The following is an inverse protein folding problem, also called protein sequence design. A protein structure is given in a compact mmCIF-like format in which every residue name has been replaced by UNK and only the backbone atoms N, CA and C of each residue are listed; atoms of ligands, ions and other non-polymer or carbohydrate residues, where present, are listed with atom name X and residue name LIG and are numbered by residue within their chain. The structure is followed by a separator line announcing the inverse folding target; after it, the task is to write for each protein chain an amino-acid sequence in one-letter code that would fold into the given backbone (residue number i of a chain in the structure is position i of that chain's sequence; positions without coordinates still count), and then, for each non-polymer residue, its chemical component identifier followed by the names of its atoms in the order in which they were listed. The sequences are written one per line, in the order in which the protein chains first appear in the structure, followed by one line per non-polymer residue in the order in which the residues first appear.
data_IF_846303930174
#
_entry.id   IF_846303930174
#
_cell.length_a   1.000
_cell.length_b   1.000
_cell.length_c   1.000
_cell.angle_alpha   90.00
_cell.angle_beta   90.00
_cell.angle_gamma   90.00
#
_symmetry.space_group_name_H-M   'P 1'
#
loop_
_entity.id
_entity.type
_entity.pdbx_description
1 polymer ?
#
# COMPACT_ATOMS: atom_id res chain seq x y z
N UNK A 1 12.46 8.16 -5.29
CA UNK A 1 12.50 6.79 -6.26
C UNK A 1 11.57 6.57 -7.27
N UNK A 2 12.13 6.69 -8.23
CA UNK A 2 10.89 6.24 -9.43
C UNK A 2 10.70 5.10 -9.53
N UNK A 3 9.66 4.75 -9.38
CA UNK A 3 9.35 2.90 -9.85
C UNK A 3 8.83 2.82 -11.02
N UNK A 4 9.50 1.49 -11.52
CA UNK A 4 9.51 0.55 -12.67
C UNK A 4 8.79 -0.40 -12.77
N UNK A 5 8.17 -0.63 -14.16
CA UNK A 5 7.33 -1.81 -14.49
C UNK A 5 8.12 -2.92 -14.26
N UNK A 6 7.62 -3.99 -13.57
CA UNK A 6 8.49 -5.23 -13.56
C UNK A 6 9.65 -5.44 -12.02
N UNK A 7 9.58 -4.23 -11.69
CA UNK A 7 10.25 -3.96 -10.49
C UNK A 7 10.04 -4.51 -9.21
N UNK A 8 10.11 -5.17 -8.08
CA UNK A 8 9.69 -5.45 -7.17
C UNK A 8 9.56 -4.66 -6.19
N UNK A 9 8.11 -4.42 -6.05
CA UNK A 9 7.48 -3.53 -5.33
C UNK A 9 8.11 -3.12 -4.02
N UNK A 10 8.64 -2.40 -3.05
CA UNK A 10 9.39 -1.91 -1.92
C UNK A 10 8.45 -2.55 -0.75
N UNK A 11 8.91 -2.84 -0.13
CA UNK A 11 8.17 -3.58 1.32
C UNK A 11 7.93 -1.89 2.47
N UNK A 12 6.78 -2.31 2.79
CA UNK A 12 6.49 -1.55 4.34
C UNK A 12 5.51 -2.02 5.19
N UNK A 13 5.63 -1.69 6.31
CA UNK A 13 5.02 -1.79 7.08
C UNK A 13 4.07 -0.46 7.65
N UNK A 14 2.96 0.15 7.59
CA UNK A 14 1.72 0.79 8.18
C UNK A 14 0.78 0.57 9.04
N UNK A 15 0.83 1.33 9.73
CA UNK A 15 -0.38 1.30 10.84
C UNK A 15 -2.11 1.57 10.06
N UNK A 16 -2.61 0.51 10.47
CA UNK A 16 -4.02 0.59 9.70
C UNK A 16 -4.75 1.69 10.84
N UNK A 17 -6.10 1.71 10.55
CA UNK A 17 -7.24 2.25 10.81
C UNK A 17 -8.09 1.44 11.99
N UNK A 18 -7.59 0.52 11.81
CA UNK A 18 -8.06 -0.93 12.63
C UNK A 18 -7.26 -1.70 13.55
N UNK A 19 -6.02 -0.68 14.04
CA UNK A 19 -5.18 -0.92 15.66
C UNK A 19 -4.57 -1.91 14.50
N UNK A 20 -4.04 -2.71 13.86
CA UNK A 20 -3.59 -3.74 13.32
C UNK A 20 -1.99 -2.86 12.05
N UNK A 21 -0.86 -3.62 12.64
CA UNK A 21 0.06 -3.02 11.44
C UNK A 21 -0.13 -4.05 10.08
N UNK A 22 -0.26 -3.78 8.91
CA UNK A 22 -0.12 -4.21 7.76
C UNK A 22 1.25 -4.10 6.71
N UNK A 23 1.69 -4.98 6.65
CA UNK A 23 3.04 -5.46 5.66
C UNK A 23 2.60 -5.89 4.28
N UNK A 24 3.11 -5.23 3.44
CA UNK A 24 2.96 -5.46 2.51
C UNK A 24 3.83 -6.90 1.64
N UNK A 25 4.74 -7.56 2.36
CA UNK A 25 4.81 -8.91 1.60
C UNK A 25 4.63 -10.05 2.70
N UNK A 26 3.44 -9.99 2.92
CA UNK A 26 2.70 -10.81 4.09
C UNK A 26 1.04 -11.28 3.22
N UNK A 27 1.28 -10.43 1.72
CA UNK A 27 0.28 -10.40 0.66
C UNK A 27 0.87 -10.86 -0.39
N UNK A 28 1.90 -11.53 -0.27
CA UNK A 28 2.73 -12.23 -1.49
C UNK A 28 1.65 -13.52 -1.49
N UNK A 29 1.23 -13.69 -3.22
CA UNK A 29 0.74 -14.63 -3.69
C UNK A 29 -0.87 -14.11 -4.15
N UNK A 30 -0.97 -13.13 -4.04
CA UNK A 30 -2.39 -12.83 -4.32
C UNK A 30 -1.81 -11.29 -4.80
N UNK A 31 -3.32 -10.83 -6.33
CA UNK A 31 -2.63 -9.45 -6.26
C UNK A 31 -3.22 -8.71 -5.56
N UNK A 32 -2.23 -7.41 -5.86
CA UNK A 32 -2.51 -6.58 -4.87
C UNK A 32 -2.57 -5.01 -5.67
N UNK A 33 -3.32 -4.33 -4.93
CA UNK A 33 -3.53 -2.70 -5.75
C UNK A 33 -3.16 -1.65 -4.57
N UNK A 34 -2.43 -0.84 -4.95
CA UNK A 34 -2.07 0.77 -4.00
C UNK A 34 -2.36 1.35 -4.58
N UNK A 35 -3.79 1.67 -3.61
CA UNK A 35 -4.32 2.94 -3.97
C UNK A 35 -4.03 4.65 -2.87
N UNK A 36 -3.29 5.40 -3.36
CA UNK A 36 -2.97 6.87 -2.87
C UNK A 36 -4.05 7.60 -3.20
N UNK A 37 -4.00 8.33 -1.69
CA UNK A 37 -5.29 9.31 -1.98
C UNK A 37 -4.71 10.94 -1.50
N UNK A 38 -5.12 12.25 -1.06
CA UNK A 38 -4.40 12.72 -0.17
C UNK A 38 -5.17 13.02 1.04
N UNK A 39 -6.49 12.95 0.78
CA UNK A 39 -7.52 12.96 1.98
C UNK A 39 -8.21 12.19 2.17
N UNK A 40 -8.57 11.90 3.50
CA UNK A 40 -9.94 11.42 3.38
C UNK A 40 -11.02 12.56 3.77
N UNK A 41 -12.19 12.26 3.40
CA UNK A 41 -13.71 13.33 3.48
C UNK A 41 -13.54 14.67 2.57
N UNK A 42 -12.73 14.33 1.42
CA UNK A 42 -12.90 15.65 0.89
C UNK A 42 -13.87 15.47 -0.44
N UNK A 43 -14.55 16.58 -1.09
CA UNK A 43 -15.42 16.35 -2.26
C UNK A 43 -14.50 16.31 -3.49
N UNK A 44 -15.12 15.47 -4.27
CA UNK A 44 -14.61 15.29 -5.75
C UNK A 44 -14.42 16.36 -6.52
#
# INVERSE_FOLDING_TARGET
MNLSVGQKAPDFTLSSHLGKDITLSNYHGKTVVLAFFPLAWTPI
#
